data_IF_925009352870
#
_entry.id   IF_925009352870
#
_cell.length_a   1.000
_cell.length_b   1.000
_cell.length_c   1.000
_cell.angle_alpha   90.00
_cell.angle_beta   90.00
_cell.angle_gamma   90.00
#
_symmetry.space_group_name_H-M   'P 1'
#
loop_
_entity.id
_entity.type
_entity.pdbx_description
1 polymer ?
#
# COMPACT_ATOMS: atom_id res chain seq x y z
N UNK A 1 24.32 0.13 7.07
CA UNK A 1 22.94 -0.37 7.83
C UNK A 1 23.16 -0.74 9.56
N UNK A 2 23.16 -0.08 10.27
CA UNK A 2 23.05 -0.15 12.09
C UNK A 2 22.06 -1.62 12.85
N UNK A 3 22.45 -1.88 13.66
CA UNK A 3 22.03 -3.17 14.48
C UNK A 3 20.33 -3.25 14.90
N UNK A 4 20.02 -2.01 14.71
CA UNK A 4 18.48 -1.66 15.01
C UNK A 4 17.56 -2.17 13.57
N UNK A 5 18.63 -2.13 12.36
CA UNK A 5 17.50 -2.11 11.14
C UNK A 5 17.19 -4.06 11.28
N UNK A 6 18.17 -4.88 11.15
CA UNK A 6 18.32 -6.21 11.25
C UNK A 6 17.39 -6.85 11.84
N UNK A 7 17.43 -6.25 12.87
CA UNK A 7 16.45 -7.06 13.90
C UNK A 7 15.51 -6.28 14.15
N UNK A 8 14.76 -5.71 13.97
CA UNK A 8 13.76 -5.03 13.69
C UNK A 8 12.82 -5.71 13.02
N UNK A 9 12.15 -6.46 14.25
CA UNK A 9 10.75 -7.53 13.29
C UNK A 9 10.27 -7.20 11.98
N UNK A 10 9.92 -6.51 11.97
CA UNK A 10 8.60 -5.16 11.43
C UNK A 10 9.42 -5.23 9.70
N UNK A 11 10.72 -5.29 9.78
CA UNK A 11 11.61 -4.81 8.48
C UNK A 11 11.86 -6.63 8.11
N UNK A 12 11.60 -7.65 8.55
CA UNK A 12 11.47 -9.07 8.09
C UNK A 12 9.99 -9.35 7.32
N UNK A 13 11.11 -10.22 6.36
CA UNK A 13 9.99 -11.12 5.35
C UNK A 13 8.38 -11.48 5.65
N UNK A 14 8.77 -12.41 6.33
CA UNK A 14 8.22 -12.74 7.21
C UNK A 14 6.40 -12.10 7.66
N UNK A 15 7.05 -10.88 7.64
CA UNK A 15 6.11 -9.49 8.45
C UNK A 15 5.75 -8.41 7.88
N UNK A 16 6.32 -8.50 6.17
CA UNK A 16 5.55 -7.47 5.16
C UNK A 16 4.65 -7.27 4.99
N UNK A 17 4.29 -6.19 5.08
CA UNK A 17 2.83 -5.96 4.93
C UNK A 17 2.37 -5.05 3.36
N UNK A 18 0.67 -5.46 3.43
CA UNK A 18 0.93 -5.27 1.56
C UNK A 18 1.48 -3.77 0.93
N UNK A 19 2.20 -3.66 0.28
CA UNK A 19 3.09 -2.77 -0.32
C UNK A 19 1.80 -1.80 -1.27
N UNK A 20 2.30 -0.06 -1.80
CA UNK A 20 1.60 0.89 -1.50
C UNK A 20 0.91 0.20 -2.94
N UNK A 21 1.91 -0.10 -3.82
CA UNK A 21 1.52 -0.08 -5.17
C UNK A 21 0.64 -1.42 -5.62
N UNK A 22 0.66 -2.36 -4.63
CA UNK A 22 -0.79 -3.10 -4.90
C UNK A 22 -1.75 -3.01 -4.25
N UNK A 23 -1.90 -1.55 -3.50
CA UNK A 23 -3.37 -1.48 -2.54
C UNK A 23 -3.66 -0.36 -3.34
N UNK A 24 -2.98 0.17 -4.28
CA UNK A 24 -3.28 1.36 -5.62
C UNK A 24 -3.99 0.41 -6.61
N UNK A 25 -3.65 -0.58 -7.08
CA UNK A 25 -4.24 -1.57 -7.97
C UNK A 25 -5.45 -2.07 -7.82
N UNK A 26 -5.79 -2.13 -6.63
CA UNK A 26 -6.98 -2.98 -5.68
C UNK A 26 -8.02 -2.06 -5.82
N UNK A 27 -7.41 -0.82 -5.47
CA UNK A 27 -8.39 0.69 -5.43
C UNK A 27 -9.06 0.95 -7.09
N UNK A 28 -8.28 0.52 -8.06
CA UNK A 28 -9.08 0.38 -9.40
C UNK A 28 -10.73 -0.18 -9.40
N UNK A 29 -11.53 0.50 -9.56
CA UNK A 29 -13.26 0.22 -9.64
C UNK A 29 -12.87 -1.19 -9.74
N UNK A 30 -12.36 -2.01 -10.92
CA UNK A 30 -12.59 -3.01 -10.88
C UNK A 30 -12.43 -4.12 -9.70
N UNK A 31 -11.42 -3.55 -9.58
CA UNK A 31 -10.98 -5.23 -8.10
C UNK A 31 -11.12 -4.72 -7.00
N UNK A 32 -11.92 -3.33 -6.75
CA UNK A 32 -12.46 -2.50 -5.33
C UNK A 32 -13.58 -3.61 -4.72
N UNK A 33 -14.02 -4.11 -5.68
CA UNK A 33 -15.88 -4.78 -5.21
C UNK A 33 -15.35 -6.64 -5.08
N UNK A 34 -14.27 -6.89 -5.42
CA UNK A 34 -13.40 -8.25 -5.54
C UNK A 34 -12.99 -8.84 -4.40
N UNK A 35 -12.14 -7.28 -4.16
CA UNK A 35 -11.10 -7.37 -2.56
C UNK A 35 -11.90 -6.87 -1.21
N UNK A 36 -13.24 -6.15 -1.67
CA UNK A 36 -14.10 -6.23 -0.69
C UNK A 36 -14.69 -7.38 -0.16
N UNK A 37 -15.20 -8.11 -1.53
CA UNK A 37 -16.05 -9.13 -1.15
C UNK A 37 -15.08 -10.47 -0.34
N UNK A 38 -13.91 -10.55 -1.21
CA UNK A 38 -12.87 -11.66 -0.35
C UNK A 38 -12.26 -11.36 0.91
N UNK A 39 -12.46 -9.82 1.16
CA UNK A 39 -11.96 -9.78 2.34
C UNK A 39 -13.48 -9.70 3.86
N UNK A 40 -14.54 -9.39 3.35
CA UNK A 40 -15.62 -9.41 4.18
C UNK A 40 -16.35 -11.14 4.09
N UNK A 41 -15.72 -12.24 3.35
CA UNK A 41 -16.10 -13.48 3.37
C UNK A 41 -15.95 -13.77 4.80
N UNK A 42 -16.88 -14.48 5.90
CA UNK A 42 -16.57 -14.82 7.19
C UNK A 42 -15.58 -16.10 7.45
N UNK A 43 -15.03 -15.48 8.11
CA UNK A 43 -13.21 -16.21 8.04
C UNK A 43 -13.29 -16.30 9.84
N UNK A 44 -13.37 -17.47 10.48
CA UNK A 44 -12.62 -17.80 11.67
C UNK A 44 -11.67 -17.26 12.48
N UNK A 45 -10.68 -17.33 11.09
CA UNK A 45 -9.12 -17.25 11.38
C UNK A 45 -9.12 -15.80 11.60
N UNK A 46 -10.05 -15.23 11.25
CA UNK A 46 -9.64 -13.23 11.15
C UNK A 46 -10.10 -13.09 12.39
N UNK A 47 -9.96 -11.47 12.62
CA UNK A 47 -10.92 -11.04 14.26
C UNK A 47 -11.65 -10.30 13.15
N UNK A 48 -13.10 -10.29 14.45
CA UNK A 48 -14.23 -9.76 13.63
C UNK A 48 -15.09 -10.62 12.42
N UNK A 49 -14.20 -12.02 12.37
CA UNK A 49 -14.98 -12.60 11.68
C UNK A 49 -15.06 -12.34 10.18
N UNK A 50 -14.15 -11.03 9.73
CA UNK A 50 -13.18 -10.59 8.76
C UNK A 50 -14.31 -9.41 8.29
N UNK A 51 -15.15 -9.01 8.96
CA UNK A 51 -16.44 -7.83 8.60
C UNK A 51 -15.87 -6.93 8.70
N UNK A 52 -15.22 -6.70 10.05
CA UNK A 52 -14.24 -5.13 9.58
C UNK A 52 -13.36 -4.79 8.93
N UNK A 53 -13.20 -4.63 7.74
CA UNK A 53 -11.77 -4.20 6.86
C UNK A 53 -11.90 -2.81 6.69
N UNK A 54 -10.59 -2.58 6.44
CA UNK A 54 -9.74 -1.44 6.15
C UNK A 54 -9.12 -1.17 4.53
N UNK A 55 -9.25 -1.35 3.46
CA UNK A 55 -8.91 -1.74 2.34
C UNK A 55 -7.43 -0.65 1.80
N UNK A 56 -7.62 0.51 2.84
CA UNK A 56 -6.40 1.28 2.14
C UNK A 56 -4.95 0.60 3.30
N UNK A 57 -5.63 -0.08 4.24
CA UNK A 57 -4.50 0.05 5.84
C UNK A 57 -4.17 -1.40 5.47
N UNK A 58 -4.97 -2.40 4.63
CA UNK A 58 -5.32 -3.97 4.68
C UNK A 58 -4.79 -4.57 6.03
N UNK A 59 -5.85 -3.72 6.75
CA UNK A 59 -6.19 -4.35 8.55
C UNK A 59 -7.97 -4.87 8.68
N UNK A 60 -7.95 -5.96 8.96
CA UNK A 60 -9.19 -5.89 10.39
C UNK A 60 -9.19 -5.91 11.30
N UNK A 61 -10.59 -5.41 12.08
CA UNK A 61 -10.75 -5.23 12.93
C UNK A 61 -11.75 -5.52 13.53
N UNK A 62 -11.94 -5.77 15.14
CA UNK A 62 -12.88 -6.61 15.79
C UNK A 62 -14.31 -6.05 15.98
N UNK A 63 -14.48 -4.53 15.81
CA UNK A 63 -15.64 -3.72 16.11
C UNK A 63 -15.96 -2.52 15.04
N UNK A 64 -17.12 -2.11 14.49
CA UNK A 64 -17.01 -1.47 13.70
C UNK A 64 -16.71 0.56 14.47
N UNK A 65 -16.86 0.17 15.57
CA UNK A 65 -16.42 1.39 16.24
C UNK A 65 -14.95 1.66 16.23
N UNK A 66 -14.42 0.52 15.96
CA UNK A 66 -12.69 0.22 16.05
C UNK A 66 -12.48 0.98 14.79
N UNK A 67 -12.64 0.30 13.70
CA UNK A 67 -13.09 0.75 12.20
C UNK A 67 -12.91 2.15 12.23
N UNK A 68 -14.25 2.65 12.46
CA UNK A 68 -14.59 4.32 12.58
C UNK A 68 -13.03 5.35 13.25
N UNK A 69 -12.90 4.32 14.46
CA UNK A 69 -11.49 5.30 15.29
C UNK A 69 -10.28 5.10 14.07
N UNK A 70 -9.83 4.20 13.58
CA UNK A 70 -9.07 3.83 12.37
C UNK A 70 -9.03 4.87 11.34
N UNK A 71 -9.95 4.94 11.29
CA UNK A 71 -10.28 6.02 9.80
C UNK A 71 -9.83 7.10 10.46
N UNK A 72 -10.48 7.85 11.56
CA UNK A 72 -9.71 9.26 12.27
C UNK A 72 -8.07 9.67 12.31
N UNK A 73 -7.57 8.47 12.80
CA UNK A 73 -6.59 8.50 13.30
C UNK A 73 -5.25 8.36 12.06
N UNK A 74 -4.41 9.53 12.41
CA UNK A 74 -3.00 9.80 11.71
C UNK A 74 -2.40 9.10 11.05
N UNK A 75 -1.99 7.63 11.08
CA UNK A 75 -1.55 6.82 10.33
C UNK A 75 -2.21 6.34 9.47
N UNK A 76 -3.59 6.04 9.53
CA UNK A 76 -5.06 6.06 8.35
C UNK A 76 -4.87 7.46 7.25
N UNK A 77 -4.68 8.71 7.62
CA UNK A 77 -4.98 10.09 6.89
C UNK A 77 -3.20 10.07 6.28
N UNK A 78 -2.15 9.86 6.74
CA UNK A 78 -0.47 9.34 5.95
C UNK A 78 -1.16 8.47 5.01
N UNK A 79 -1.66 7.11 5.13
CA UNK A 79 -1.20 5.89 3.80
C UNK A 79 -2.45 6.60 2.86
N UNK A 80 -3.51 7.92 3.05
CA UNK A 80 -4.19 8.47 2.08
C UNK A 80 -3.51 9.28 1.56
N UNK A 81 -2.40 10.09 2.13
CA UNK A 81 -1.65 11.30 1.36
C UNK A 81 -0.76 10.07 0.54
N UNK A 82 -0.56 8.97 0.87
CA UNK A 82 0.85 8.44 0.35
C UNK A 82 0.26 7.22 -1.17
N UNK A 83 -1.18 6.92 -1.05
CA UNK A 83 -2.18 7.04 -1.98
C UNK A 83 -2.09 8.04 -3.18
N UNK A 84 -2.72 9.00 -2.78
CA UNK A 84 -2.61 10.43 -3.50
C UNK A 84 -1.64 10.71 -4.76
N UNK A 85 -0.65 9.89 -4.30
CA UNK A 85 1.00 10.11 -4.62
C UNK A 85 0.76 9.42 -6.03
N UNK A 86 1.51 9.87 -7.36
CA UNK A 86 1.65 8.44 -8.10
C UNK A 86 2.89 8.32 -7.79
N UNK A 87 2.03 6.62 -8.16
CA UNK A 87 2.33 5.16 -7.92
C UNK A 87 3.88 5.08 -8.39
N UNK A 88 4.92 4.66 -7.64
CA UNK A 88 6.20 5.06 -8.30
C UNK A 88 6.28 3.02 -8.42
N UNK A 89 5.92 3.29 -9.90
CA UNK A 89 6.29 1.72 -10.68
C UNK A 89 7.53 1.52 -10.90
N UNK A 90 8.15 0.03 -11.20
CA UNK A 90 9.49 0.14 -11.56
C UNK A 90 9.18 0.78 -13.06
N UNK A 91 8.02 1.00 -13.93
CA UNK A 91 7.80 1.50 -15.39
C UNK A 91 8.30 3.04 -15.50
N UNK A 92 7.87 3.58 -13.97
CA UNK A 92 8.11 4.84 -13.91
C UNK A 92 9.71 5.32 -13.86
N UNK A 93 10.20 4.69 -13.34
CA UNK A 93 11.68 5.01 -12.54
C UNK A 93 12.54 4.31 -14.14
N UNK A 94 12.23 3.68 -14.83
CA UNK A 94 12.39 3.53 -16.13
C UNK A 94 12.33 4.42 -17.19
N UNK A 95 11.44 4.86 -17.15
CA UNK A 95 10.81 6.10 -18.47
C UNK A 95 11.50 7.48 -17.44
N UNK A 96 11.90 7.94 -16.23
CA UNK A 96 12.77 8.85 -15.90
C UNK A 96 14.44 7.95 -16.12
N UNK A 97 14.54 7.09 -15.95
CA UNK A 97 15.88 6.63 -16.63
C UNK A 97 16.26 7.19 -18.06
N UNK A 98 15.11 6.87 -19.07
CA UNK A 98 15.41 6.76 -20.63
C UNK A 98 15.39 8.26 -20.39
N UNK A 99 14.41 9.05 -20.26
CA UNK A 99 14.27 10.79 -20.57
C UNK A 99 15.37 11.13 -20.00
N UNK A 100 16.02 10.67 -19.17
CA UNK A 100 17.12 11.85 -18.32
C UNK A 100 18.48 11.39 -19.33
N UNK A 101 18.28 9.92 -19.61
CA UNK A 101 19.40 9.75 -20.82
C UNK A 101 19.57 9.72 -22.04
N UNK A 102 17.93 10.43 -23.01
CA UNK A 102 17.74 11.26 -24.09
C UNK A 102 18.01 12.95 -23.55
N UNK A 103 17.78 13.20 -22.93
CA UNK A 103 18.19 14.53 -22.58
C UNK A 103 19.51 14.86 -22.61
N UNK A 104 20.34 14.26 -22.20
CA UNK A 104 21.58 14.46 -21.66
C UNK A 104 22.51 14.28 -23.07
N UNK A 105 22.37 12.65 -23.97
CA UNK A 105 22.32 12.38 -25.23
C UNK A 105 22.03 14.06 -26.18
N UNK A 106 21.19 14.50 -25.76
CA UNK A 106 20.43 15.96 -27.42
C UNK A 106 21.30 17.52 -26.48
N UNK A 107 21.77 16.91 -25.21
CA UNK A 107 23.00 17.99 -24.73
C UNK A 107 24.53 17.82 -25.34
N UNK A 108 24.55 16.73 -25.22
CA UNK A 108 26.26 16.25 -26.54
C UNK A 108 26.26 16.59 -27.67
N UNK A 109 25.33 16.66 -28.47
CA UNK A 109 25.07 16.60 -29.87
C UNK A 109 24.94 18.08 -30.32
N UNK A 110 24.55 18.65 -29.64
CA UNK A 110 24.65 20.44 -29.67
C UNK A 110 26.02 20.64 -29.44
#
# INVERSE_FOLDING_TARGET
MGRKGVRNARYKVKNRTRDIDQISNDLKEENVAKRVNEATELDEDKPGLGQFFCIFCDKYFIDQITLDLHKKQKPHKRRLKSLDEPVHTQVCSVVIINLITYNFNLYLLN
#
